data_IF_679699679605
#
_entry.id   IF_679699679605
#
_cell.length_a   1.000
_cell.length_b   1.000
_cell.length_c   1.000
_cell.angle_alpha   90.00
_cell.angle_beta   90.00
_cell.angle_gamma   90.00
#
_symmetry.space_group_name_H-M   'P 1'
#
loop_
_entity.id
_entity.type
_entity.pdbx_description
1 polymer ?
#
# COMPACT_ATOMS: atom_id res chain seq x y z
N UNK A 1 24.16 11.44 5.41
CA UNK A 1 23.72 12.38 6.43
C UNK A 1 23.91 13.76 6.40
N UNK A 2 22.84 14.63 6.26
CA UNK A 2 22.85 16.08 6.32
C UNK A 2 22.68 16.02 7.87
N UNK A 3 23.21 16.51 8.52
CA UNK A 3 23.33 16.84 10.12
C UNK A 3 22.85 18.54 10.29
N UNK A 4 21.73 18.49 10.99
CA UNK A 4 21.14 20.19 10.78
C UNK A 4 20.88 20.49 12.69
N UNK A 5 21.67 21.56 12.63
CA UNK A 5 21.53 21.80 14.32
C UNK A 5 20.33 23.05 14.22
N UNK A 6 19.36 22.95 15.19
CA UNK A 6 18.63 23.65 15.22
C UNK A 6 18.78 24.53 16.22
N UNK A 7 18.87 26.10 16.15
CA UNK A 7 18.93 27.05 16.88
C UNK A 7 17.24 27.88 16.71
N UNK A 8 17.01 28.18 18.28
CA UNK A 8 16.04 28.68 18.53
C UNK A 8 16.56 30.12 18.87
N UNK A 9 15.56 30.74 18.00
CA UNK A 9 15.85 32.13 17.47
C UNK A 9 14.96 32.96 18.36
N UNK A 10 14.72 33.55 19.55
CA UNK A 10 14.07 34.10 20.32
C UNK A 10 13.93 35.99 20.18
N UNK A 11 14.89 36.52 19.60
CA UNK A 11 14.85 37.63 19.10
C UNK A 11 16.37 37.72 18.05
N UNK A 12 15.86 38.14 17.31
CA UNK A 12 16.85 38.95 16.01
C UNK A 12 18.49 39.36 16.73
N UNK A 13 18.42 39.87 18.51
CA UNK A 13 19.55 39.99 18.69
C UNK A 13 20.37 39.15 19.88
N UNK A 14 19.38 37.81 19.84
CA UNK A 14 19.74 36.75 21.63
C UNK A 14 19.92 35.58 21.22
N UNK A 15 21.06 34.91 20.12
CA UNK A 15 21.18 33.81 20.12
C UNK A 15 21.40 32.80 21.07
N UNK A 16 20.45 31.56 21.44
CA UNK A 16 21.15 31.24 22.97
C UNK A 16 21.41 29.45 22.08
N UNK A 17 22.55 29.15 22.41
CA UNK A 17 22.78 27.40 21.87
C UNK A 17 21.74 26.92 23.26
N UNK A 18 21.21 26.42 22.33
CA UNK A 18 20.46 24.88 23.69
C UNK A 18 21.60 23.87 23.65
N UNK A 19 21.99 24.02 25.21
CA UNK A 19 22.71 23.01 25.66
C UNK A 19 22.17 21.99 26.40
N UNK A 20 21.63 20.86 25.88
CA UNK A 20 21.06 19.73 26.20
C UNK A 20 21.21 18.03 25.51
N UNK A 21 20.95 17.26 26.05
CA UNK A 21 20.97 16.44 25.17
C UNK A 21 20.34 16.04 23.47
N UNK A 22 21.46 15.98 22.72
CA UNK A 22 20.93 15.64 21.27
C UNK A 22 20.36 15.46 21.14
N UNK A 23 18.50 15.83 20.68
CA UNK A 23 17.65 15.50 20.16
C UNK A 23 18.10 15.03 18.63
N UNK A 24 17.61 13.48 18.21
CA UNK A 24 18.35 13.46 16.63
C UNK A 24 16.88 13.68 16.16
N UNK A 25 16.56 14.91 14.95
CA UNK A 25 15.42 15.32 14.26
C UNK A 25 15.87 14.85 13.28
N UNK A 26 14.90 13.79 12.92
CA UNK A 26 14.76 13.21 11.65
C UNK A 26 14.19 14.07 10.52
N UNK A 27 14.66 15.06 9.68
CA UNK A 27 13.98 15.77 8.33
C UNK A 27 13.21 14.81 7.78
N UNK A 28 12.10 14.72 6.71
CA UNK A 28 11.83 14.07 6.08
C UNK A 28 11.29 14.92 4.93
N UNK A 29 12.08 14.83 3.87
CA UNK A 29 11.35 15.92 2.46
C UNK A 29 9.80 15.54 2.24
N UNK A 30 9.05 16.32 2.47
CA UNK A 30 7.39 15.90 2.66
C UNK A 30 7.51 16.61 1.21
N UNK A 31 6.64 15.98 0.38
CA UNK A 31 6.32 15.97 -1.20
C UNK A 31 4.57 16.41 -1.01
N UNK A 32 4.28 17.55 -1.88
CA UNK A 32 2.52 17.13 -1.70
C UNK A 32 2.11 16.12 -2.03
N UNK A 33 0.91 15.47 -1.26
CA UNK A 33 0.24 14.41 -2.31
C UNK A 33 -0.11 14.71 -3.66
N UNK A 34 -0.27 14.14 -4.68
CA UNK A 34 -0.71 13.77 -5.79
C UNK A 34 -1.62 12.41 -6.16
N UNK A 35 -2.44 12.26 -6.36
CA UNK A 35 -2.91 11.12 -6.73
C UNK A 35 -2.48 10.85 -7.91
N UNK A 36 -2.29 11.70 -8.81
CA UNK A 36 -1.82 11.00 -10.19
C UNK A 36 -0.56 10.85 -10.09
N UNK A 37 0.29 10.20 -9.14
CA UNK A 37 1.78 9.79 -9.12
C UNK A 37 1.63 7.89 -8.46
N UNK A 38 0.12 7.64 -8.39
CA UNK A 38 -0.25 6.41 -7.47
C UNK A 38 -1.39 6.16 -8.60
N UNK A 39 -1.12 6.48 -10.20
CA UNK A 39 -2.01 6.10 -11.16
C UNK A 39 -1.06 5.50 -12.53
N UNK A 40 -1.94 4.74 -12.99
CA UNK A 40 -1.39 4.26 -14.21
C UNK A 40 -0.29 2.37 -13.90
N UNK A 41 0.65 1.89 -14.33
CA UNK A 41 1.55 0.70 -14.44
C UNK A 41 1.81 0.53 -13.04
N UNK A 42 1.92 -0.51 -12.42
CA UNK A 42 2.34 -0.71 -11.05
C UNK A 42 2.82 -1.83 -10.73
N UNK A 43 3.83 -2.31 -10.48
CA UNK A 43 5.11 -3.57 -9.94
C UNK A 43 4.24 -3.50 -8.67
N UNK A 44 2.88 -4.75 -8.44
CA UNK A 44 2.73 -5.30 -7.19
C UNK A 44 4.29 -6.58 -6.69
N UNK A 45 4.72 -6.08 -5.37
CA UNK A 45 5.51 -7.02 -4.62
C UNK A 45 4.91 -7.42 -3.97
N UNK A 46 4.17 -8.89 -3.78
CA UNK A 46 2.93 -9.58 -2.97
C UNK A 46 3.43 -10.46 -1.99
N UNK A 47 3.88 -10.89 -0.64
CA UNK A 47 3.73 -11.59 0.11
C UNK A 47 2.57 -12.69 0.29
N UNK A 48 1.65 -12.58 0.16
CA UNK A 48 0.89 -13.29 -0.49
C UNK A 48 1.08 -14.72 -2.05
N UNK A 49 1.33 -13.44 -3.02
CA UNK A 49 1.40 -14.72 -3.82
C UNK A 49 2.76 -15.20 -3.91
N UNK A 50 4.08 -14.84 -3.02
CA UNK A 50 4.90 -15.80 -2.77
C UNK A 50 4.47 -16.83 -2.03
N UNK A 51 4.14 -16.80 -0.67
CA UNK A 51 3.44 -17.69 -0.38
C UNK A 51 2.63 -18.81 -1.11
N UNK A 52 1.92 -18.40 -1.52
CA UNK A 52 0.77 -19.44 -2.29
C UNK A 52 0.75 -19.45 -3.35
N UNK A 53 2.11 -18.77 -4.51
CA UNK A 53 2.34 -18.85 -5.62
C UNK A 53 0.85 -18.92 -7.05
N UNK A 54 0.05 -18.18 -6.37
CA UNK A 54 -1.42 -18.67 -7.57
C UNK A 54 -0.55 -17.89 -9.25
N UNK A 55 0.30 -17.27 -9.13
CA UNK A 55 0.27 -16.98 -10.58
C UNK A 55 1.48 -17.05 -10.75
N UNK A 56 2.42 -18.08 -9.97
CA UNK A 56 3.60 -18.80 -10.09
C UNK A 56 5.00 -17.55 -9.79
N UNK A 57 4.92 -16.32 -9.53
CA UNK A 57 5.50 -15.07 -9.08
C UNK A 57 4.89 -14.26 -7.88
N UNK A 58 5.56 -13.81 -7.72
CA UNK A 58 5.75 -13.17 -6.38
C UNK A 58 5.67 -11.41 -6.49
N UNK A 59 5.83 -11.43 -7.88
CA UNK A 59 5.37 -9.95 -8.87
C UNK A 59 4.35 -9.85 -9.54
N UNK A 60 3.66 -9.13 -10.09
CA UNK A 60 2.49 -8.71 -10.62
C UNK A 60 2.35 -7.44 -11.27
N UNK A 61 2.48 -7.14 -12.72
CA UNK A 61 1.84 -5.71 -12.97
C UNK A 61 0.93 -5.44 -13.04
N UNK A 62 -0.10 -4.14 -12.44
CA UNK A 62 -1.19 -4.19 -12.00
C UNK A 62 -1.74 -2.55 -12.65
N UNK A 63 -2.34 -2.62 -13.03
CA UNK A 63 -2.71 -0.89 -13.41
C UNK A 63 -4.16 -0.70 -12.46
N UNK A 64 -3.26 0.66 -12.09
CA UNK A 64 -4.55 1.38 -11.08
C UNK A 64 -4.99 3.13 -11.68
N UNK A 65 -5.89 3.19 -11.20
CA UNK A 65 -7.00 4.26 -11.85
C UNK A 65 -7.44 4.99 -10.74
N UNK A 66 -7.82 6.59 -10.64
CA UNK A 66 -8.68 7.57 -9.93
C UNK A 66 -10.03 6.65 -9.85
N UNK A 67 -10.40 6.73 -8.54
CA UNK A 67 -11.78 6.29 -8.08
C UNK A 67 -13.06 7.70 -8.80
N UNK A 68 -13.81 7.30 -9.87
CA UNK A 68 -14.74 8.26 -10.37
C UNK A 68 -15.02 9.31 -9.52
N UNK A 69 -16.00 9.25 -8.56
CA UNK A 69 -16.90 9.57 -7.36
C UNK A 69 -15.46 10.04 -6.04
N UNK A 70 -14.96 8.87 -5.72
CA UNK A 70 -14.73 8.96 -4.34
C UNK A 70 -12.88 9.80 -4.24
N UNK A 71 -12.57 11.26 -4.18
CA UNK A 71 -11.73 11.96 -3.47
C UNK A 71 -10.62 10.74 -2.99
N UNK A 72 -9.08 10.71 -3.14
CA UNK A 72 -7.86 10.33 -2.49
C UNK A 72 -8.28 8.75 -2.94
N UNK A 73 -9.15 7.79 -3.76
CA UNK A 73 -9.30 6.68 -3.39
C UNK A 73 -8.92 6.46 -5.09
N UNK A 74 -8.06 5.19 -5.25
CA UNK A 74 -7.59 4.45 -6.26
C UNK A 74 -8.16 3.40 -6.54
N UNK A 75 -8.74 2.49 -7.64
CA UNK A 75 -9.07 1.45 -8.49
C UNK A 75 -7.52 1.09 -8.60
N UNK A 76 -7.73 -0.52 -8.23
CA UNK A 76 -6.58 -1.13 -8.42
C UNK A 76 -6.71 -2.37 -9.31
N UNK A 77 -6.46 -2.63 -10.56
CA UNK A 77 -7.47 -3.62 -11.38
C UNK A 77 -6.66 -4.56 -11.56
N UNK A 78 -7.20 -5.99 -11.49
CA UNK A 78 -6.67 -7.67 -11.16
C UNK A 78 -6.08 -7.39 -10.30
N UNK A 79 -6.08 -7.14 -9.24
CA UNK A 79 -4.74 -6.81 -7.86
C UNK A 79 -4.44 -8.58 -7.94
N UNK A 80 -4.74 -8.78 -7.42
CA UNK A 80 -4.42 -10.36 -6.96
C UNK A 80 -4.34 -11.15 -7.81
N UNK A 81 -5.99 -11.69 -8.44
CA UNK A 81 -6.50 -12.11 -9.44
C UNK A 81 -7.19 -11.65 -10.44
N UNK A 82 -7.13 -12.35 -11.61
CA UNK A 82 -7.95 -11.37 -13.03
C UNK A 82 -9.40 -11.29 -12.71
N UNK A 83 -9.57 -10.08 -12.94
CA UNK A 83 -11.35 -10.61 -12.48
C UNK A 83 -11.83 -9.32 -11.08
N UNK A 84 -10.73 -9.28 -10.48
CA UNK A 84 -10.84 -9.12 -9.06
C UNK A 84 -9.94 -7.62 -8.82
N UNK A 85 -11.36 -6.38 -8.66
CA UNK A 85 -10.62 -5.39 -8.47
C UNK A 85 -10.77 -4.84 -7.09
N UNK A 86 -9.28 -4.26 -6.51
CA UNK A 86 -9.73 -3.19 -5.21
C UNK A 86 -9.75 -1.82 -5.44
N UNK A 87 -10.02 -1.40 -4.48
CA UNK A 87 -9.46 0.28 -3.92
C UNK A 87 -8.88 0.43 -2.44
N UNK A 88 -8.18 1.51 -2.70
CA UNK A 88 -7.31 1.94 -1.58
C UNK A 88 -7.77 3.31 -1.54
N UNK A 89 -7.66 3.80 -0.55
CA UNK A 89 -7.76 5.36 0.03
C UNK A 89 -6.80 5.62 0.88
N UNK A 90 -5.90 6.70 0.20
CA UNK A 90 -5.03 7.78 0.50
C UNK A 90 -5.32 8.70 1.91
N UNK A 91 -4.79 9.17 2.90
CA UNK A 91 -5.18 9.64 3.95
C UNK A 91 -3.72 10.84 4.04
N UNK A 92 -3.39 12.09 3.37
CA UNK A 92 -2.54 12.78 3.62
C UNK A 92 -3.11 14.37 4.15
N UNK A 93 -4.03 14.28 4.89
CA UNK A 93 -4.64 15.51 6.00
C UNK A 93 -2.92 15.32 6.84
N UNK A 94 -2.22 14.35 7.42
CA UNK A 94 -0.96 14.37 8.16
C UNK A 94 -0.12 14.16 7.61
N UNK A 95 0.99 14.83 6.97
CA UNK A 95 2.00 14.44 6.63
C UNK A 95 3.39 13.42 7.12
N UNK A 96 2.91 13.73 8.34
CA UNK A 96 4.02 12.94 9.23
C UNK A 96 3.46 11.19 9.28
N UNK A 97 2.17 11.03 8.84
CA UNK A 97 1.47 9.90 8.87
C UNK A 97 0.79 9.53 7.69
N UNK A 98 1.53 9.85 6.40
CA UNK A 98 0.66 9.33 4.73
C UNK A 98 0.36 7.92 4.83
N UNK A 99 -0.77 7.88 5.62
CA UNK A 99 -1.36 6.29 5.38
C UNK A 99 -2.20 6.26 4.55
N UNK A 100 -2.38 4.76 3.91
CA UNK A 100 -3.25 4.02 2.87
C UNK A 100 -4.36 2.91 3.77
N UNK A 101 -5.44 2.89 3.56
CA UNK A 101 -5.98 2.01 4.03
C UNK A 101 -7.13 0.85 2.75
N UNK A 102 -7.50 -0.08 2.53
CA UNK A 102 -8.31 -0.88 2.46
C UNK A 102 -9.77 -0.95 3.25
N UNK A 103 -10.62 -0.79 2.37
CA UNK A 103 -12.34 -1.17 3.47
C UNK A 103 -12.13 -2.75 3.48
N UNK A 104 -12.74 -3.71 3.99
CA UNK A 104 -13.47 -4.87 4.66
C UNK A 104 -14.59 -4.72 3.17
N UNK A 105 -14.61 -6.28 3.35
CA UNK A 105 -15.71 -6.80 1.85
C UNK A 105 -15.03 -6.79 1.10
N UNK A 106 -14.00 -6.48 0.57
CA UNK A 106 -13.08 -6.51 -1.03
C UNK A 106 -12.97 -8.16 -1.23
N UNK A 107 -12.90 -8.52 -2.27
CA UNK A 107 -13.15 -9.63 -3.21
C UNK A 107 -11.48 -9.89 -4.16
N UNK A 108 -10.51 -10.40 -3.48
CA UNK A 108 -8.90 -10.38 -4.11
C UNK A 108 -8.87 -11.93 -5.24
N UNK A 109 -9.71 -12.63 -4.24
CA UNK A 109 -9.79 -13.58 -5.52
C UNK A 109 -11.38 -14.86 -5.03
N UNK A 110 -11.36 -15.66 -6.46
CA UNK A 110 -12.18 -16.95 -6.08
C UNK A 110 -11.70 -18.19 -6.04
N UNK A 111 -10.31 -18.06 -5.73
CA UNK A 111 -9.60 -19.65 -4.86
C UNK A 111 -9.69 -19.52 -3.58
N UNK A 112 -10.65 -19.50 -2.70
CA UNK A 112 -10.78 -20.03 -1.39
C UNK A 112 -10.46 -21.35 -1.13
N UNK A 113 -10.68 -21.99 -1.89
CA UNK A 113 -10.66 -23.55 -2.05
C UNK A 113 -9.06 -24.56 -1.31
N UNK A 114 -8.28 -23.05 -2.29
CA UNK A 114 -6.73 -23.16 -2.22
C UNK A 114 -6.38 -23.50 -0.89
N UNK A 115 -6.93 -22.90 0.69
CA UNK A 115 -7.02 -22.51 1.52
C UNK A 115 -7.83 -24.08 2.61
N UNK A 116 -8.19 -24.93 1.72
CA UNK A 116 -9.01 -26.08 2.23
C UNK A 116 -10.49 -25.35 2.98
N UNK A 117 -11.01 -24.31 2.87
CA UNK A 117 -12.16 -23.67 3.14
C UNK A 117 -13.04 -24.55 2.09
N UNK A 118 -13.79 -25.74 2.65
CA UNK A 118 -14.65 -26.49 1.79
C UNK A 118 -16.25 -26.19 1.97
N UNK A 119 -16.17 -24.71 2.53
CA UNK A 119 -17.32 -24.16 3.20
C UNK A 119 -17.60 -22.80 2.67
N UNK A 120 -18.45 -21.87 2.17
CA UNK A 120 -18.40 -20.47 2.15
C UNK A 120 -18.71 -20.60 0.68
N UNK A 121 -18.30 -19.26 0.39
CA UNK A 121 -18.18 -18.31 -1.23
C UNK A 121 -17.11 -18.89 -1.96
N UNK A 122 -16.09 -19.32 -1.50
CA UNK A 122 -14.90 -19.84 -1.70
C UNK A 122 -13.99 -18.33 -2.22
N UNK A 123 -14.32 -17.14 -1.65
CA UNK A 123 -13.73 -15.74 -2.14
C UNK A 123 -12.98 -15.57 -0.82
N UNK A 124 -11.98 -15.05 -1.35
CA UNK A 124 -10.65 -14.22 -0.84
C UNK A 124 -10.94 -12.71 -0.45
N UNK A 125 -11.30 -12.60 0.61
CA UNK A 125 -11.67 -11.20 0.80
C UNK A 125 -9.99 -10.21 1.73
N UNK A 126 -10.67 -9.12 1.05
CA UNK A 126 -9.29 -8.52 1.89
C UNK A 126 -9.42 -7.16 2.71
N UNK A 127 -8.29 -6.27 3.30
CA UNK A 127 -8.78 -5.55 3.87
C UNK A 127 -7.64 -4.54 4.40
N UNK A 128 -7.71 -3.71 5.18
CA UNK A 128 -6.39 -3.40 5.84
C UNK A 128 -5.79 -3.85 7.09
N UNK A 129 -4.68 -4.32 7.38
CA UNK A 129 -4.59 -5.45 8.56
C UNK A 129 -4.41 -4.01 9.43
N UNK A 130 -5.11 -4.97 10.82
CA UNK A 130 -5.33 -4.70 11.90
C UNK A 130 -3.83 -4.46 12.75
N UNK A 131 -3.52 -4.78 12.29
CA UNK A 131 -1.45 -5.30 13.14
C UNK A 131 -0.85 -3.94 12.72
N UNK A 132 -0.91 -3.73 11.78
CA UNK A 132 0.63 -2.76 10.78
C UNK A 132 -0.30 -1.39 10.11
N UNK A 133 0.06 -0.54 10.57
CA UNK A 133 -0.41 0.71 9.40
C UNK A 133 0.24 0.00 8.27
N UNK A 134 -0.70 0.99 7.23
CA UNK A 134 0.23 0.86 5.45
C UNK A 134 0.72 2.17 5.68
N UNK A 135 1.61 2.46 5.17
CA UNK A 135 2.09 3.98 4.24
C UNK A 135 2.08 4.34 2.66
N UNK A 136 2.08 5.41 2.57
CA UNK A 136 2.66 5.68 1.23
C UNK A 136 3.69 6.73 1.38
N UNK A 137 4.20 6.70 0.02
CA UNK A 137 5.66 7.74 -0.17
C UNK A 137 5.45 8.48 -1.46
N UNK A 138 4.99 10.20 -1.06
CA UNK A 138 4.26 10.85 -1.87
C UNK A 138 5.13 11.76 -3.16
N UNK A 139 6.63 11.18 -2.68
CA UNK A 139 8.02 11.99 -3.53
C UNK A 139 8.58 10.84 -4.28
N UNK A 140 7.95 9.68 -3.97
CA UNK A 140 8.39 8.26 -4.52
C UNK A 140 7.80 7.78 -5.30
N UNK A 141 6.39 7.68 -5.23
CA UNK A 141 5.54 6.89 -6.18
C UNK A 141 5.48 5.93 -5.95
N UNK A 142 5.67 5.10 -4.34
CA UNK A 142 5.19 3.54 -3.83
C UNK A 142 4.60 3.92 -2.59
N UNK A 143 4.29 2.75 -2.53
CA UNK A 143 3.36 2.44 -0.68
C UNK A 143 3.79 1.10 -0.63
N UNK A 144 3.86 1.07 1.00
CA UNK A 144 3.64 -0.30 1.80
C UNK A 144 2.55 -0.98 2.31
N UNK A 145 1.56 -1.73 1.76
CA UNK A 145 0.25 -2.09 2.53
C UNK A 145 0.73 -3.28 3.08
N UNK A 146 0.15 -3.40 3.93
CA UNK A 146 -0.44 -4.71 5.00
C UNK A 146 -1.49 -5.02 4.83
N UNK A 147 -2.01 -5.80 4.32
CA UNK A 147 -3.82 -6.63 4.27
C UNK A 147 -3.82 -7.74 5.02
N UNK A 148 -4.59 -7.71 5.23
CA UNK A 148 -5.71 -9.04 5.93
C UNK A 148 -6.55 -9.98 5.10
N UNK A 149 -6.12 -10.89 4.74
CA UNK A 149 -6.74 -11.84 3.89
C UNK A 149 -7.51 -12.79 4.57
N UNK A 150 -8.58 -12.84 4.30
CA UNK A 150 -9.54 -14.00 4.83
C UNK A 150 -10.79 -14.44 3.95
N UNK A 151 -11.58 -15.67 4.57
CA UNK A 151 -12.26 -15.90 3.69
C UNK A 151 -13.73 -16.13 5.12
N UNK A 152 -14.44 -15.31 4.28
CA UNK A 152 -16.35 -15.83 5.18
C UNK A 152 -16.58 -17.26 4.72
N UNK A 153 -16.89 -17.75 5.80
CA UNK A 153 -17.73 -18.61 5.69
C UNK A 153 -19.12 -18.35 6.41
N UNK A 154 -20.32 -19.47 5.53
CA UNK A 154 -21.77 -18.88 5.80
C UNK A 154 -21.91 -19.42 6.87
N UNK A 155 -22.11 -18.92 8.03
CA UNK A 155 -22.91 -19.75 9.48
C UNK A 155 -21.40 -19.88 10.37
N UNK A 156 -20.45 -19.45 9.74
CA UNK A 156 -19.22 -20.04 10.85
C UNK A 156 -18.44 -18.28 10.87
N UNK A 157 -17.86 -18.25 12.24
CA UNK A 157 -16.56 -17.22 12.05
C UNK A 157 -15.94 -16.98 11.38
N UNK A 158 -15.26 -15.85 10.60
CA UNK A 158 -14.75 -15.66 9.84
C UNK A 158 -13.14 -15.68 10.09
N UNK A 159 -12.86 -16.87 8.52
CA UNK A 159 -11.76 -17.77 8.77
C UNK A 159 -10.35 -16.70 8.18
N UNK A 160 -9.26 -15.89 8.38
CA UNK A 160 -8.52 -15.14 8.81
C UNK A 160 -7.09 -15.77 8.11
N UNK A 161 -6.82 -15.79 6.63
CA UNK A 161 -5.84 -16.69 6.10
C UNK A 161 -4.42 -16.17 6.62
N UNK A 162 -3.91 -14.70 6.79
CA UNK A 162 -2.83 -14.34 7.63
C UNK A 162 -3.17 -12.99 7.22
N UNK A 163 -2.13 -12.53 7.63
CA UNK A 163 -1.54 -10.57 6.82
C UNK A 163 -0.23 -10.57 6.58
N UNK A 164 -0.65 -10.10 5.21
CA UNK A 164 0.54 -9.86 4.26
C UNK A 164 1.58 -8.42 3.84
N UNK A 165 2.68 -8.54 3.17
CA UNK A 165 3.03 -7.01 3.44
C UNK A 165 3.25 -7.35 1.72
N UNK A 166 2.42 -6.08 1.22
CA UNK A 166 2.65 -5.58 -0.23
C UNK A 166 3.09 -4.48 -0.66
N UNK A 167 4.54 -4.69 -1.51
CA UNK A 167 4.43 -3.20 -2.02
C UNK A 167 4.09 -2.82 -3.63
N UNK A 168 4.03 -1.76 -3.69
CA UNK A 168 3.37 -1.02 -4.89
C UNK A 168 4.40 0.05 -5.49
N UNK A 169 5.03 -0.20 -7.05
CA UNK A 169 6.12 0.34 -6.74
C UNK A 169 4.77 1.30 -8.70
N UNK A 170 4.93 2.35 -9.00
CA UNK A 170 4.69 2.69 -10.04
C UNK A 170 5.99 3.10 -10.84
N UNK A 171 5.49 2.92 -11.96
CA UNK A 171 6.39 2.94 -13.44
C UNK A 171 5.89 3.88 -14.92
N UNK A 172 7.22 3.88 -15.40
CA UNK A 172 6.46 4.44 -16.62
C UNK A 172 5.94 3.22 -17.57
N UNK A 173 4.97 3.85 -18.55
CA UNK A 173 4.19 3.28 -19.44
C UNK A 173 5.55 2.14 -20.42
N UNK A 174 6.64 2.91 -20.47
CA UNK A 174 7.52 2.19 -21.44
C UNK A 174 8.93 1.30 -20.69
N UNK A 175 8.43 1.70 -19.29
CA UNK A 175 8.84 -0.09 -18.08
C UNK A 175 7.95 -1.16 -18.40
N UNK A 176 6.51 -0.25 -18.30
CA UNK A 176 5.54 -1.27 -18.01
C UNK A 176 5.68 -2.32 -19.59
N UNK A 177 5.72 -1.44 -20.56
CA UNK A 177 5.85 -2.79 -21.84
C UNK A 177 7.10 -3.42 -21.98
N UNK A 178 8.17 -2.59 -21.09
CA UNK A 178 9.32 -3.39 -21.12
C UNK A 178 8.94 -5.03 -20.62
N UNK A 179 8.57 -4.76 -19.03
CA UNK A 179 8.11 -6.01 -18.04
C UNK A 179 7.40 -7.33 -19.06
N UNK A 180 6.29 -6.67 -19.69
CA UNK A 180 5.15 -7.10 -20.74
C UNK A 180 6.02 -8.30 -21.53
N UNK A 181 6.70 -7.76 -22.36
CA UNK A 181 7.58 -8.11 -22.91
C UNK A 181 8.10 -9.32 -22.59
N UNK A 182 9.19 -9.32 -21.48
CA UNK A 182 9.84 -9.89 -20.49
C UNK A 182 8.64 -11.46 -19.71
N UNK A 183 7.43 -11.09 -19.70
CA UNK A 183 6.40 -12.11 -19.46
C UNK A 183 5.94 -12.06 -17.73
N UNK A 184 6.04 -10.56 -17.23
CA UNK A 184 5.32 -9.95 -16.19
C UNK A 184 4.04 -9.97 -16.75
#
# INVERSE_FOLDING_TARGET
SLGFQLRLVMDERLEMPLYGNSTKAVLMKSCPFDINNFTGYCVLTSMFLYQYSITGSYQKLVYTEKHPTQENMIICRNWINDGYDVTMTFHPEDPMKPLVTMDEGQVASDEGSFFGTAHGDDRIQVRSSALNESIFYPCGSYLYIWTEMYVENLGIPVGTVGHFYNIMEWISDEEAERLKREGM
#
